data_IF_938851119162
#
_entry.id   IF_938851119162
#
_cell.length_a   1.000
_cell.length_b   1.000
_cell.length_c   1.000
_cell.angle_alpha   90.00
_cell.angle_beta   90.00
_cell.angle_gamma   90.00
#
_symmetry.space_group_name_H-M   'P 1'
#
loop_
_entity.id
_entity.type
_entity.pdbx_description
1 polymer ?
#
# COMPACT_ATOMS: atom_id res chain seq x y z
N UNK A 1 -7.36 1.09 20.41
CA UNK A 1 -7.80 0.68 19.47
C UNK A 1 -7.46 1.61 18.33
N UNK A 2 -6.65 1.78 17.45
CA UNK A 2 -6.44 2.32 16.10
C UNK A 2 -8.04 2.00 15.30
N UNK A 3 -8.64 2.95 14.99
CA UNK A 3 -10.06 2.97 14.52
C UNK A 3 -9.92 2.04 13.35
N UNK A 4 -10.77 1.93 12.89
CA UNK A 4 -11.35 0.87 11.92
C UNK A 4 -10.63 1.60 10.13
N UNK A 5 -10.87 2.42 9.91
CA UNK A 5 -10.28 3.50 9.03
C UNK A 5 -8.98 3.73 8.74
N UNK A 6 -8.33 3.58 7.51
CA UNK A 6 -6.86 4.40 7.04
C UNK A 6 -6.59 5.61 7.72
N UNK A 7 -7.78 6.61 7.65
CA UNK A 7 -7.19 7.63 8.83
C UNK A 7 -6.89 7.81 9.79
N UNK A 8 -8.08 6.45 10.35
CA UNK A 8 -8.17 6.51 11.83
C UNK A 8 -6.25 5.61 12.18
N UNK A 9 -6.31 4.50 11.27
CA UNK A 9 -4.92 3.75 11.55
C UNK A 9 -3.73 4.52 11.35
N UNK A 10 -3.84 5.37 10.50
CA UNK A 10 -2.46 6.96 10.40
C UNK A 10 -2.87 7.60 11.80
N UNK A 11 -3.87 7.91 12.47
CA UNK A 11 -4.05 8.45 13.58
C UNK A 11 -2.81 9.54 13.65
N UNK A 12 -3.47 10.44 12.62
CA UNK A 12 -2.70 12.23 13.06
C UNK A 12 -3.44 12.66 14.11
N UNK A 13 -2.21 12.83 14.98
CA UNK A 13 -2.35 13.72 16.15
C UNK A 13 -1.45 15.07 16.12
N UNK A 14 -0.03 15.08 15.51
CA UNK A 14 0.74 15.96 15.79
C UNK A 14 1.55 16.06 14.48
N UNK A 15 2.88 16.59 14.42
CA UNK A 15 3.82 16.93 13.87
C UNK A 15 4.49 15.27 13.22
N UNK A 16 4.45 14.50 13.49
CA UNK A 16 4.48 13.34 13.02
C UNK A 16 2.83 12.02 12.75
N UNK A 17 3.21 11.19 11.79
CA UNK A 17 2.96 9.83 11.38
C UNK A 17 3.38 8.99 12.77
N UNK A 18 2.07 8.37 13.32
CA UNK A 18 2.53 7.77 14.57
C UNK A 18 1.86 6.52 14.67
N UNK A 19 2.39 5.45 13.07
CA UNK A 19 1.77 4.35 12.84
C UNK A 19 2.51 3.35 13.16
N UNK A 20 3.91 3.95 13.72
CA UNK A 20 5.01 2.67 14.31
C UNK A 20 5.82 2.39 13.12
N UNK A 21 5.72 2.59 12.05
CA UNK A 21 6.47 2.21 10.85
C UNK A 21 7.63 3.16 10.44
N UNK A 22 7.43 4.12 10.87
CA UNK A 22 8.37 5.33 10.49
C UNK A 22 10.06 4.87 10.72
N UNK A 23 11.03 4.82 9.85
CA UNK A 23 12.33 4.15 10.11
C UNK A 23 13.04 5.76 9.83
N UNK A 24 14.68 5.59 10.45
CA UNK A 24 15.60 6.95 9.81
C UNK A 24 15.83 6.76 8.85
N UNK A 25 16.31 7.98 7.58
CA UNK A 25 16.74 7.86 6.78
C UNK A 25 16.01 7.21 5.61
N UNK A 26 15.03 6.58 5.40
CA UNK A 26 13.86 5.34 4.98
C UNK A 26 12.28 6.22 4.83
N UNK A 27 12.35 5.66 3.55
CA UNK A 27 10.80 5.78 3.18
C UNK A 27 9.89 4.33 3.39
N UNK A 28 9.00 4.54 3.65
CA UNK A 28 8.03 2.97 3.88
C UNK A 28 6.75 2.80 3.39
N UNK A 29 6.59 1.79 2.48
CA UNK A 29 5.20 1.51 2.37
C UNK A 29 4.66 0.26 2.76
N UNK A 30 3.24 0.28 2.61
CA UNK A 30 2.75 -0.89 3.15
C UNK A 30 1.30 -0.72 2.96
N UNK A 31 0.34 -1.88 2.74
CA UNK A 31 -0.94 -2.13 2.72
C UNK A 31 -1.35 -1.86 3.79
N UNK A 32 -2.78 -1.37 4.00
CA UNK A 32 -3.57 -1.48 5.02
C UNK A 32 -4.70 -1.76 4.47
N UNK A 33 -5.20 -2.83 4.94
CA UNK A 33 -6.76 -3.32 4.69
C UNK A 33 -7.35 -3.30 6.42
N UNK A 34 -8.94 -2.81 6.29
CA UNK A 34 -9.66 -1.97 7.02
C UNK A 34 -10.28 -3.62 7.19
N UNK A 35 -10.36 -3.37 8.39
CA UNK A 35 -10.76 -4.65 8.98
C UNK A 35 -12.58 -4.96 9.26
N UNK A 36 -13.38 -4.04 9.44
CA UNK A 36 -14.84 -3.61 9.33
C UNK A 36 -15.01 -3.70 7.54
N UNK A 37 -14.61 -3.12 6.67
CA UNK A 37 -15.00 -2.73 5.50
C UNK A 37 -14.09 -3.49 4.23
N UNK A 38 -13.16 -4.03 4.66
CA UNK A 38 -12.14 -4.82 3.64
C UNK A 38 -11.52 -3.60 2.71
N UNK A 39 -11.86 -2.55 2.63
CA UNK A 39 -10.92 -1.27 1.99
C UNK A 39 -9.36 -1.39 1.78
N UNK A 40 -9.06 -1.64 0.98
CA UNK A 40 -7.36 -1.68 0.74
C UNK A 40 -6.69 -0.39 0.20
N UNK A 41 -6.02 -0.02 1.36
CA UNK A 41 -5.23 1.37 1.20
C UNK A 41 -3.99 1.58 1.19
N UNK A 42 -2.77 1.57 0.30
CA UNK A 42 -1.60 2.33 0.42
C UNK A 42 -0.77 3.04 0.97
N UNK A 43 -0.23 2.72 2.12
CA UNK A 43 0.30 4.29 2.59
C UNK A 43 1.69 4.27 2.27
N UNK A 44 1.88 5.71 2.61
CA UNK A 44 3.76 5.93 2.69
C UNK A 44 3.85 6.48 3.91
N UNK A 45 5.26 5.99 4.37
CA UNK A 45 5.76 7.07 5.43
C UNK A 45 6.93 7.34 4.92
N UNK A 46 7.86 8.53 5.53
CA UNK A 46 8.81 8.88 5.02
C UNK A 46 9.35 9.55 6.83
N UNK A 47 10.97 8.89 6.85
CA UNK A 47 11.60 9.39 8.08
C UNK A 47 12.17 11.01 8.12
N UNK A 48 10.76 11.64 8.58
CA UNK A 48 11.08 12.85 8.66
C UNK A 48 10.19 13.64 10.18
N UNK A 49 11.13 14.64 10.64
CA UNK A 49 10.47 15.19 12.26
C UNK A 49 11.15 13.78 13.21
N UNK A 50 10.03 13.19 13.50
CA UNK A 50 10.10 12.26 14.51
C UNK A 50 9.43 11.18 14.47
N UNK A 51 10.43 9.77 14.53
CA UNK A 51 9.85 8.47 14.27
C UNK A 51 8.49 8.38 15.75
N UNK A 52 7.93 7.09 15.55
CA UNK A 52 7.18 6.43 16.86
C UNK A 52 7.72 6.26 18.26
N UNK A 53 9.50 6.57 18.08
CA UNK A 53 10.12 6.02 19.40
C UNK A 53 10.62 7.32 20.08
N UNK A 54 9.91 8.66 19.12
CA UNK A 54 10.75 9.59 19.76
C UNK A 54 12.37 9.81 19.27
N UNK A 55 12.61 9.06 17.86
CA UNK A 55 13.79 9.55 17.40
C UNK A 55 13.88 10.39 16.42
N UNK A 56 14.99 11.84 16.36
CA UNK A 56 15.25 12.75 15.29
C UNK A 56 15.85 12.16 14.10
N UNK A 57 14.91 12.55 13.37
CA UNK A 57 15.00 11.96 12.00
C UNK A 57 15.78 13.35 11.36
N UNK A 58 16.85 13.10 10.39
CA UNK A 58 17.12 13.95 9.63
C UNK A 58 16.25 15.09 8.91
N UNK A 59 16.48 16.36 8.74
CA UNK A 59 16.27 16.98 7.77
C UNK A 59 16.24 16.37 6.19
N UNK A 60 15.15 15.75 5.70
CA UNK A 60 14.46 15.30 4.29
C UNK A 60 13.96 15.91 3.30
N UNK A 61 13.34 15.28 2.37
CA UNK A 61 12.79 15.93 1.27
C UNK A 61 12.71 15.22 0.00
N UNK A 62 11.28 14.56 0.03
CA UNK A 62 10.86 13.60 -0.62
C UNK A 62 10.12 13.87 -1.63
N UNK A 63 9.78 13.23 -2.94
CA UNK A 63 8.70 13.36 -4.38
C UNK A 63 8.51 12.20 -4.27
N UNK A 64 7.17 11.69 -4.57
CA UNK A 64 6.65 10.44 -5.44
C UNK A 64 5.77 10.93 -6.00
N UNK A 65 5.16 9.68 -7.10
CA UNK A 65 4.64 9.82 -8.30
C UNK A 65 3.66 8.47 -8.77
N UNK A 66 3.12 7.92 -7.94
CA UNK A 66 1.96 7.02 -8.26
C UNK A 66 1.46 7.14 -9.31
N UNK A 67 1.71 6.14 -10.37
CA UNK A 67 1.09 5.96 -11.44
C UNK A 67 0.48 4.23 -11.86
N UNK A 68 -0.91 4.81 -12.66
CA UNK A 68 -1.74 3.63 -12.80
C UNK A 68 -2.20 3.20 -12.01
N UNK A 69 -2.47 3.63 -10.72
CA UNK A 69 -3.87 3.81 -10.12
C UNK A 69 -5.44 2.99 -10.41
N UNK A 70 -5.55 2.06 -9.96
CA UNK A 70 -6.84 1.64 -10.48
C UNK A 70 -7.86 2.48 -9.87
N UNK A 71 -9.12 2.61 -10.67
CA UNK A 71 -10.56 3.14 -10.52
C UNK A 71 -11.09 2.65 -9.32
N UNK A 72 -11.48 2.92 -8.24
CA UNK A 72 -11.61 4.19 -7.48
C UNK A 72 -10.68 4.84 -6.81
N UNK A 73 -9.47 4.50 -6.59
CA UNK A 73 -8.23 5.00 -5.68
C UNK A 73 -8.55 6.52 -5.86
N UNK A 74 -8.48 6.95 -4.28
CA UNK A 74 -8.14 8.15 -3.98
C UNK A 74 -7.17 8.61 -2.96
N UNK A 75 -6.77 10.03 -2.45
CA UNK A 75 -6.31 10.35 -1.43
C UNK A 75 -7.11 10.47 -0.28
N UNK A 76 -6.83 9.54 0.15
CA UNK A 76 -7.86 9.64 1.80
C UNK A 76 -7.09 10.15 3.17
N UNK A 77 -5.57 10.29 2.98
CA UNK A 77 -4.97 11.33 3.93
C UNK A 77 -3.62 11.76 3.26
N UNK A 78 -3.85 12.87 3.61
CA UNK A 78 -2.72 13.95 3.18
C UNK A 78 -2.86 14.70 4.54
N UNK A 79 -1.41 14.65 4.94
CA UNK A 79 -0.81 14.82 6.74
C UNK A 79 -0.85 16.38 6.15
N UNK A 80 -0.65 17.10 5.63
CA UNK A 80 -0.51 18.82 5.81
C UNK A 80 -1.90 19.12 4.68
N UNK A 81 -2.42 20.23 5.11
CA UNK A 81 -3.40 21.00 4.31
C UNK A 81 -3.58 21.51 2.80
N UNK A 82 -2.09 21.56 2.33
CA UNK A 82 -1.82 22.12 1.21
C UNK A 82 -1.75 20.91 0.08
N UNK A 83 -1.87 20.40 -0.09
CA UNK A 83 -1.47 19.52 -1.26
C UNK A 83 -0.44 18.47 -1.80
N UNK A 84 0.33 18.14 0.26
CA UNK A 84 1.40 17.33 0.37
C UNK A 84 1.04 15.72 -0.58
N UNK A 85 0.12 15.54 -0.34
CA UNK A 85 -0.69 14.04 -1.31
C UNK A 85 -2.00 14.85 -2.11
N UNK A 86 -2.04 14.75 -3.25
CA UNK A 86 -3.12 14.57 -4.17
C UNK A 86 -2.95 14.14 -5.50
N UNK A 87 -4.46 13.95 -6.42
CA UNK A 87 -4.65 13.21 -7.49
C UNK A 87 -4.12 14.02 -8.61
N UNK A 88 -3.25 13.75 -9.16
CA UNK A 88 -2.44 14.85 -10.10
C UNK A 88 -3.14 14.92 -11.63
N UNK A 89 -3.86 13.46 -12.02
CA UNK A 89 -4.45 12.94 -12.77
C UNK A 89 -5.68 11.60 -12.42
N UNK A 90 -6.42 11.46 -13.79
CA UNK A 90 -6.74 10.25 -13.82
C UNK A 90 -6.08 9.29 -13.78
N UNK A 91 -6.00 7.88 -12.43
CA UNK A 91 -5.04 7.16 -11.95
C UNK A 91 -3.64 7.17 -11.74
N UNK A 92 -3.10 8.85 -11.20
CA UNK A 92 -2.10 8.87 -10.52
C UNK A 92 -2.52 9.78 -9.43
N UNK A 93 -1.31 9.85 -8.62
CA UNK A 93 -1.28 10.98 -7.44
C UNK A 93 -0.21 11.04 -6.86
N UNK A 94 0.44 12.20 -7.11
CA UNK A 94 1.90 12.79 -6.49
C UNK A 94 1.81 13.57 -5.26
N UNK A 95 3.10 12.98 -4.32
CA UNK A 95 3.17 13.66 -3.21
C UNK A 95 4.71 14.09 -2.77
N UNK A 96 4.63 15.38 -2.43
CA UNK A 96 6.07 16.68 -1.83
C UNK A 96 6.11 16.64 -0.54
N UNK A 97 6.87 15.87 0.03
CA UNK A 97 7.07 16.04 1.63
C UNK A 97 8.38 16.35 2.06
N UNK A 98 8.56 17.19 3.22
CA UNK A 98 9.45 18.42 3.06
C UNK A 98 9.74 18.44 4.54
N UNK A 99 10.89 18.49 5.24
CA UNK A 99 11.14 18.40 6.60
C UNK A 99 10.23 19.90 7.17
N UNK A 100 11.02 20.63 6.28
CA UNK A 100 10.67 22.31 6.78
C UNK A 100 9.00 22.20 6.90
N UNK A 101 8.28 21.81 6.50
CA UNK A 101 6.58 21.48 6.41
C UNK A 101 5.60 20.41 7.63
N UNK A 102 6.89 20.06 7.90
CA UNK A 102 6.21 18.63 8.74
C UNK A 102 5.60 18.04 8.42
N UNK A 103 5.91 17.29 6.77
CA UNK A 103 4.94 16.94 5.96
C UNK A 103 5.68 14.99 6.44
N UNK A 104 5.18 14.15 6.38
CA UNK A 104 5.69 13.10 6.57
C UNK A 104 5.15 11.24 6.37
N UNK A 105 4.23 12.05 5.34
CA UNK A 105 3.29 10.47 4.71
C UNK A 105 1.85 10.70 4.38
N UNK A 106 1.22 10.21 3.68
CA UNK A 106 0.17 10.27 3.54
C UNK A 106 -0.37 8.24 3.23
N UNK A 107 -1.99 8.31 2.65
CA UNK A 107 -2.40 7.44 2.28
C UNK A 107 -3.67 7.49 0.60
N UNK A 108 -3.10 6.52 -0.15
CA UNK A 108 -3.79 6.27 -1.06
C UNK A 108 -5.02 5.04 -0.66
N UNK A 109 -6.37 5.34 -0.81
CA UNK A 109 -7.35 4.38 -0.66
C UNK A 109 -8.77 3.96 -1.60
N UNK A 110 -9.00 2.92 -1.59
CA UNK A 110 -10.18 2.49 -2.76
C UNK A 110 -9.56 1.49 -3.53
N UNK A 111 -8.18 0.90 -3.42
CA UNK A 111 -7.68 -0.18 -4.28
C UNK A 111 -8.96 -1.27 -4.59
N UNK A 112 -8.91 -1.28 -5.45
CA UNK A 112 -10.17 -2.58 -5.61
C UNK A 112 -9.69 -4.04 -5.04
N UNK A 113 -10.34 -4.70 -4.34
CA UNK A 113 -10.25 -5.90 -3.45
C UNK A 113 -11.56 -7.07 -3.88
N UNK A 114 -11.64 -7.87 -4.29
CA UNK A 114 -10.21 -8.55 -5.04
C UNK A 114 -9.83 -7.84 -6.32
N UNK A 115 -8.65 -7.95 -7.22
CA UNK A 115 -8.83 -7.70 -7.97
C UNK A 115 -7.02 -7.47 -8.25
N UNK A 116 -6.53 -7.85 -9.46
CA UNK A 116 -5.01 -7.70 -10.04
C UNK A 116 -4.62 -6.26 -10.76
N UNK A 117 -4.09 -5.68 -10.24
CA UNK A 117 -3.78 -4.32 -10.73
C UNK A 117 -2.03 -4.00 -10.40
N UNK A 118 -1.35 -3.04 -10.87
CA UNK A 118 -0.13 -3.22 -11.26
C UNK A 118 0.12 -1.35 -10.62
N UNK A 119 1.20 -1.00 -9.94
CA UNK A 119 1.34 0.78 -9.96
C UNK A 119 2.46 1.08 -10.25
N UNK A 120 2.94 2.43 -10.77
CA UNK A 120 4.64 2.50 -10.68
C UNK A 120 4.60 3.79 -9.63
N UNK A 121 5.72 3.73 -9.07
CA UNK A 121 6.30 4.35 -7.94
C UNK A 121 7.61 4.94 -8.37
N UNK A 122 8.00 6.21 -9.18
CA UNK A 122 8.45 7.22 -8.84
C UNK A 122 8.73 7.46 -8.16
N UNK A 123 10.21 7.58 -7.24
CA UNK A 123 10.72 8.37 -6.19
C UNK A 123 11.69 9.20 -6.02
N UNK A 124 12.17 10.53 -5.37
CA UNK A 124 13.01 11.31 -5.91
C UNK A 124 13.35 11.85 -4.51
N UNK A 125 14.74 11.50 -3.88
CA UNK A 125 14.93 11.64 -2.80
C UNK A 125 16.45 12.73 -2.24
N UNK A 126 15.82 14.05 -2.58
CA UNK A 126 16.85 15.19 -2.72
C UNK A 126 17.37 15.28 -1.41
N UNK A 127 16.92 14.94 -0.06
CA UNK A 127 17.59 15.10 0.90
C UNK A 127 17.27 14.14 1.80
N UNK A 128 18.23 13.82 3.18
CA UNK A 128 18.31 13.06 4.16
C UNK A 128 17.48 11.92 4.18
N UNK A 129 16.75 11.49 2.89
CA UNK A 129 16.24 10.07 2.87
C UNK A 129 17.73 9.41 1.73
N UNK A 130 17.78 7.86 1.58
CA UNK A 130 18.32 7.33 0.86
C UNK A 130 18.06 5.66 0.05
N UNK A 131 16.92 5.63 1.08
CA UNK A 131 15.89 4.22 1.18
C UNK A 131 14.72 4.12 0.91
N UNK A 132 14.06 3.60 0.08
CA UNK A 132 12.78 3.26 0.21
C UNK A 132 12.71 2.03 0.52
N UNK A 133 11.34 1.51 1.08
CA UNK A 133 11.23 -0.24 1.17
C UNK A 133 9.62 -0.18 1.12
N UNK A 134 9.20 -1.24 1.60
CA UNK A 134 7.87 -1.69 1.19
C UNK A 134 8.30 -3.07 2.59
N UNK A 135 7.18 -2.61 3.41
CA UNK A 135 7.14 -3.48 4.05
C UNK A 135 5.59 -4.35 4.54
N UNK A 136 5.83 -5.79 4.51
CA UNK A 136 5.19 -6.86 3.93
C UNK A 136 3.87 -6.80 4.85
N UNK A 137 3.24 -8.41 5.16
CA UNK A 137 1.97 -8.70 5.90
C UNK A 137 2.64 -8.92 7.67
N UNK A 138 4.07 -9.56 7.06
CA UNK A 138 4.55 -10.64 8.15
C UNK A 138 5.51 -9.34 8.81
N UNK A 139 5.73 -8.16 8.67
CA UNK A 139 6.32 -6.85 8.97
C UNK A 139 8.13 -7.06 8.33
N UNK A 140 8.29 -7.90 7.26
CA UNK A 140 9.61 -7.74 6.90
C UNK A 140 9.54 -6.74 5.96
N UNK A 141 10.71 -6.20 5.99
CA UNK A 141 11.24 -5.20 5.23
C UNK A 141 11.86 -4.92 3.85
N UNK A 142 11.28 -5.23 2.50
CA UNK A 142 11.82 -5.11 1.67
C UNK A 142 12.46 -3.96 0.52
N UNK A 143 13.33 -3.41 0.34
CA UNK A 143 13.96 -2.36 0.04
C UNK A 143 13.64 -2.49 -1.35
N UNK A 144 13.40 -1.69 -1.87
CA UNK A 144 12.55 -1.05 -2.85
C UNK A 144 14.38 -0.21 -3.40
N UNK A 145 14.25 0.01 -4.84
CA UNK A 145 15.14 0.61 -5.56
C UNK A 145 14.19 2.20 -6.24
N UNK A 146 15.12 3.14 -6.21
CA UNK A 146 14.83 4.50 -5.52
C UNK A 146 13.77 5.06 -7.17
N UNK A 147 13.73 4.46 -8.10
CA UNK A 147 13.11 3.97 -9.52
C UNK A 147 12.38 2.99 -9.75
N UNK A 148 11.75 2.12 -9.00
CA UNK A 148 11.06 1.17 -9.27
C UNK A 148 9.64 0.92 -9.61
N UNK A 149 9.35 -0.14 -10.67
CA UNK A 149 7.63 -0.17 -10.99
C UNK A 149 7.19 -1.08 -9.45
N UNK A 150 6.57 -1.34 -8.63
CA UNK A 150 5.99 -1.68 -7.92
C UNK A 150 4.85 -2.65 -8.05
N UNK A 151 5.17 -3.80 -8.29
CA UNK A 151 3.78 -4.44 -8.79
C UNK A 151 3.15 -4.72 -7.85
N UNK A 152 2.27 -4.31 -7.06
CA UNK A 152 0.91 -4.61 -5.82
C UNK A 152 -0.48 -5.43 -6.74
N UNK A 153 0.09 -6.89 -6.72
CA UNK A 153 -0.76 -7.75 -7.37
C UNK A 153 -2.03 -8.10 -5.65
N UNK A 154 -2.99 -7.58 -5.82
CA UNK A 154 -3.78 -7.83 -5.00
C UNK A 154 -5.25 -8.83 -5.48
N UNK A 155 -4.30 -10.15 -5.25
CA UNK A 155 -5.02 -11.60 -5.36
C UNK A 155 -6.40 -11.26 -4.60
N UNK A 156 -7.75 -11.78 -5.04
CA UNK A 156 -8.47 -12.19 -4.43
C UNK A 156 -7.97 -13.13 -3.34
N UNK A 157 -7.80 -12.63 -2.47
CA UNK A 157 -7.30 -13.14 -0.96
C UNK A 157 -8.35 -14.18 -0.40
N UNK A 158 -7.98 -15.62 -0.40
CA UNK A 158 -9.30 -16.36 -0.28
C UNK A 158 -9.77 -16.43 0.85
N UNK A 159 -10.66 -16.66 1.40
CA UNK A 159 -10.88 -16.75 2.12
C UNK A 159 -10.51 -17.85 3.22
N UNK A 160 -9.52 -17.35 3.78
CA UNK A 160 -8.52 -17.93 4.50
C UNK A 160 -9.29 -19.01 5.35
N UNK A 161 -10.34 -18.12 6.26
CA UNK A 161 -11.71 -18.99 6.38
C UNK A 161 -12.55 -18.74 5.82
N UNK A 162 -12.75 -19.63 4.79
CA UNK A 162 -13.97 -21.06 4.28
C UNK A 162 -14.85 -20.55 5.03
N UNK A 163 -16.19 -20.09 5.50
CA UNK A 163 -16.82 -20.26 6.67
C UNK A 163 -17.82 -21.81 6.70
N UNK A 164 -17.45 -22.87 5.68
CA UNK A 164 -17.62 -24.48 5.88
C UNK A 164 -16.19 -24.99 5.50
N UNK A 165 -15.31 -24.25 6.23
CA UNK A 165 -13.64 -25.09 6.84
C UNK A 165 -13.81 -26.19 5.21
N UNK A 166 -14.01 -25.73 4.21
CA UNK A 166 -13.66 -26.90 2.90
C UNK A 166 -12.34 -26.13 2.47
N UNK A 167 -11.42 -27.19 2.17
CA UNK A 167 -9.86 -26.65 1.64
C UNK A 167 -9.52 -26.49 0.48
N UNK A 168 -8.85 -25.10 -0.08
CA UNK A 168 -9.03 -24.80 -1.05
C UNK A 168 -8.37 -25.72 -2.28
N UNK A 169 -9.06 -25.68 -3.28
CA UNK A 169 -7.95 -26.59 -4.50
C UNK A 169 -8.92 -25.75 -5.98
N UNK A 170 -8.16 -26.51 -6.98
CA UNK A 170 -8.76 -26.05 -8.54
C UNK A 170 -9.39 -26.71 -9.11
N UNK A 171 -10.36 -26.39 -9.62
CA UNK A 171 -11.49 -26.51 -9.90
C UNK A 171 -12.85 -26.45 -9.57
N UNK A 172 -12.85 -26.00 -8.06
CA UNK A 172 -14.35 -25.78 -7.30
C UNK A 172 -15.31 -24.30 -7.69
N UNK A 173 -14.47 -23.77 -8.90
CA UNK A 173 -15.44 -22.40 -9.00
C UNK A 173 -15.42 -21.33 -8.13
N UNK A 174 -14.10 -21.42 -7.28
CA UNK A 174 -14.17 -20.73 -6.18
C UNK A 174 -12.04 -19.83 -6.80
N UNK A 175 -11.94 -18.79 -7.20
CA UNK A 175 -10.46 -18.80 -7.13
C UNK A 175 -9.94 -18.31 -5.30
N UNK A 176 -8.91 -19.12 -5.07
CA UNK A 176 -8.39 -19.35 -3.96
C UNK A 176 -7.17 -18.63 -4.40
N UNK A 177 -5.87 -18.14 -2.92
CA UNK A 177 -4.83 -17.44 -2.82
C UNK A 177 -3.70 -18.58 -3.67
N UNK A 178 -3.05 -18.54 -4.58
CA UNK A 178 -2.57 -19.15 -5.46
C UNK A 178 -2.55 -19.47 -6.54
N UNK A 179 -4.26 -19.23 -7.01
CA UNK A 179 -4.98 -19.50 -8.69
C UNK A 179 -5.10 -18.13 -9.08
N UNK A 180 -4.96 -18.37 -10.35
CA UNK A 180 -4.77 -17.15 -11.58
C UNK A 180 -6.38 -17.21 -11.98
N UNK A 181 -6.78 -18.24 -12.42
CA UNK A 181 -8.36 -18.43 -12.65
C UNK A 181 -8.73 -20.16 -11.74
N UNK A 182 -10.40 -20.03 -11.77
CA UNK A 182 -10.66 -21.53 -11.64
C UNK A 182 -12.69 -21.29 -12.16
N UNK A 183 -12.67 -21.87 -13.36
CA UNK A 183 -13.73 -22.23 -14.16
C UNK A 183 -14.72 -23.32 -13.67
N UNK A 184 -14.50 -23.95 -12.41
CA UNK A 184 -14.73 -24.61 -11.76
C UNK A 184 -15.08 -26.23 -12.85
N UNK A 185 -13.68 -26.28 -13.44
CA UNK A 185 -13.00 -27.79 -13.73
C UNK A 185 -11.35 -27.60 -13.91
N UNK A 186 -10.45 -28.81 -14.18
CA UNK A 186 -9.40 -29.03 -14.27
C UNK A 186 -9.20 -29.22 -15.47
N UNK A 187 -9.67 -28.80 -16.85
CA UNK A 187 -9.78 -28.92 -18.32
C UNK A 187 -8.91 -28.17 -18.65
N UNK A 188 -7.69 -28.40 -19.70
CA UNK A 188 -6.60 -27.70 -20.22
C UNK A 188 -7.61 -27.11 -21.56
N UNK A 189 -7.63 -25.65 -21.83
CA UNK A 189 -7.35 -24.89 -23.38
C UNK A 189 -9.05 -24.66 -23.31
N UNK A 190 -9.90 -24.30 -22.12
CA UNK A 190 -10.85 -23.79 -22.19
C UNK A 190 -11.19 -22.39 -21.38
N UNK A 191 -9.57 -22.13 -21.29
CA UNK A 191 -8.99 -20.55 -20.73
C UNK A 191 -8.82 -20.64 -19.33
N UNK A 192 -8.66 -21.97 -18.38
CA UNK A 192 -8.12 -22.11 -17.16
C UNK A 192 -7.40 -22.91 -17.23
N UNK A 193 -5.99 -22.63 -17.00
CA UNK A 193 -4.84 -24.28 -16.94
C UNK A 193 -4.88 -25.16 -16.04
N UNK A 194 -5.09 -26.22 -16.12
CA UNK A 194 -5.65 -27.59 -15.29
C UNK A 194 -4.95 -27.48 -13.87
N UNK A 195 -4.21 -26.62 -13.39
CA UNK A 195 -3.16 -26.57 -12.08
C UNK A 195 -3.65 -25.06 -11.44
N UNK A 196 -4.66 -24.24 -12.65
CA UNK A 196 -4.57 -23.22 -11.71
C UNK A 196 -3.81 -22.33 -11.60
N UNK A 197 -2.62 -22.43 -12.79
CA UNK A 197 -1.72 -21.31 -12.46
C UNK A 197 -1.06 -20.56 -13.66
#
# INVERSE_FOLDING_TARGET
MRGASVESFYSYSSASSHTGLEAQSESRLYLYRDPATGVLSLVTHHGIDLNSTGLAQPEAKVKQTFSFLPVPVFVAVSDDTNGELSMSGEGEATGNWKFQNNTDGGALSGFPSPGSWSIDIDSEFSLGIDTLAYVDASGDTISLGLSETVNITAYPGPSACRLDCTVPRCGDGIVDGGEFCDDGNTEDGDGCPSDCN
#
